data_IF_539984219991
#
_entry.id   IF_539984219991
#
_cell.length_a   1.000
_cell.length_b   1.000
_cell.length_c   1.000
_cell.angle_alpha   90.00
_cell.angle_beta   90.00
_cell.angle_gamma   90.00
#
_symmetry.space_group_name_H-M   'P 1'
#
loop_
_entity.id
_entity.type
_entity.pdbx_description
1 polymer ?
#
# COMPACT_ATOMS: atom_id res chain seq x y z
N UNK A 1 14.78 2.59 -32.18
CA UNK A 1 14.90 1.21 -31.86
C UNK A 1 15.77 1.26 -30.79
N UNK A 2 15.05 1.53 -28.93
CA UNK A 2 15.72 1.76 -27.67
C UNK A 2 16.31 0.31 -27.34
N UNK A 3 17.01 0.02 -27.07
CA UNK A 3 17.68 -1.12 -26.61
C UNK A 3 17.04 -1.19 -24.78
N UNK A 4 15.72 -1.42 -24.54
CA UNK A 4 14.97 -1.32 -23.30
C UNK A 4 16.30 -2.53 -22.65
N UNK A 5 17.19 -2.54 -21.15
CA UNK A 5 18.02 -3.16 -20.79
C UNK A 5 17.36 -3.06 -19.67
N UNK A 6 16.05 -3.55 -19.65
CA UNK A 6 15.21 -3.73 -18.35
C UNK A 6 15.00 -5.46 -18.72
N UNK A 7 14.41 -5.35 -16.99
CA UNK A 7 13.67 -6.82 -16.30
C UNK A 7 12.19 -6.43 -16.41
N UNK A 8 10.92 -7.61 -16.20
CA UNK A 8 10.45 -7.59 -16.02
C UNK A 8 9.75 -8.63 -15.04
N UNK A 9 9.23 -8.39 -14.01
CA UNK A 9 9.08 -9.56 -12.39
C UNK A 9 7.67 -9.52 -12.06
N UNK A 10 6.74 -10.56 -13.04
CA UNK A 10 5.17 -10.56 -12.05
C UNK A 10 5.37 -11.49 -10.67
N UNK A 11 4.82 -10.60 -10.04
CA UNK A 11 4.40 -10.80 -8.42
C UNK A 11 3.25 -11.97 -8.42
N UNK A 12 3.06 -12.92 -8.13
CA UNK A 12 1.66 -13.34 -8.17
C UNK A 12 2.02 -14.97 -8.20
N UNK A 13 0.95 -15.34 -7.78
CA UNK A 13 0.80 -17.07 -7.58
C UNK A 13 0.96 -17.57 -9.08
N UNK A 14 1.50 -18.68 -9.26
CA UNK A 14 1.53 -19.69 -10.18
C UNK A 14 0.45 -20.74 -10.89
N UNK A 15 -0.18 -19.56 -11.69
CA UNK A 15 -1.60 -20.56 -12.34
C UNK A 15 -1.41 -20.05 -13.50
N UNK A 16 -2.43 -21.17 -14.38
CA UNK A 16 -2.86 -20.41 -15.86
C UNK A 16 -2.75 -19.39 -16.40
N UNK A 17 -3.42 -18.42 -15.39
CA UNK A 17 -4.27 -16.98 -16.22
C UNK A 17 -2.66 -16.49 -16.34
N UNK A 18 -1.67 -16.63 -14.77
CA UNK A 18 -0.46 -15.66 -14.73
C UNK A 18 0.63 -16.17 -15.88
N UNK A 19 0.51 -17.43 -16.18
CA UNK A 19 1.45 -18.11 -17.43
C UNK A 19 0.72 -17.61 -18.62
N UNK A 20 -0.69 -17.29 -18.71
CA UNK A 20 -1.18 -16.44 -20.44
C UNK A 20 -0.36 -14.92 -19.95
N UNK A 21 -0.78 -14.46 -18.68
CA UNK A 21 -0.49 -13.38 -18.79
C UNK A 21 1.05 -12.97 -19.32
N UNK A 22 1.61 -13.73 -18.29
CA UNK A 22 3.44 -13.19 -18.73
C UNK A 22 3.77 -13.37 -20.36
N UNK A 23 3.45 -14.68 -20.91
CA UNK A 23 3.93 -15.40 -22.04
C UNK A 23 3.36 -13.90 -23.04
N UNK A 24 1.93 -12.94 -22.74
CA UNK A 24 1.48 -12.12 -23.81
C UNK A 24 2.70 -11.05 -23.38
N UNK A 25 3.03 -10.71 -22.05
CA UNK A 25 4.29 -9.75 -21.85
C UNK A 25 5.54 -10.04 -22.82
N UNK A 26 5.47 -11.23 -22.54
CA UNK A 26 7.18 -11.60 -23.17
C UNK A 26 7.15 -11.23 -24.95
N UNK A 27 6.09 -11.04 -25.11
CA UNK A 27 5.92 -11.29 -26.99
C UNK A 27 5.89 -10.07 -27.32
N UNK A 28 5.47 -9.08 -26.27
CA UNK A 28 5.43 -7.32 -26.68
C UNK A 28 6.91 -6.74 -26.02
N UNK A 29 7.90 -7.20 -25.12
CA UNK A 29 8.99 -6.90 -24.55
C UNK A 29 10.12 -7.41 -25.05
N UNK A 30 11.02 -7.21 -25.66
CA UNK A 30 12.49 -7.69 -25.77
C UNK A 30 13.79 -7.54 -25.05
N UNK A 31 12.62 -7.78 -23.62
CA UNK A 31 13.47 -8.51 -22.51
C UNK A 31 13.58 -9.34 -21.24
N UNK A 32 14.24 -9.96 -20.55
CA UNK A 32 13.77 -10.61 -19.65
C UNK A 32 12.31 -10.52 -19.11
N UNK A 33 11.33 -11.39 -18.91
CA UNK A 33 10.25 -11.28 -18.08
C UNK A 33 9.77 -12.81 -17.32
N UNK A 34 9.86 -12.65 -15.77
CA UNK A 34 9.87 -14.00 -14.80
C UNK A 34 8.66 -13.86 -14.06
N UNK A 35 8.22 -14.63 -13.46
CA UNK A 35 7.23 -15.14 -12.15
C UNK A 35 8.36 -15.56 -10.67
N UNK A 36 7.62 -14.15 -9.85
CA UNK A 36 8.63 -14.94 -8.45
C UNK A 36 6.81 -14.95 -7.85
N UNK A 37 7.26 -15.59 -6.64
CA UNK A 37 5.74 -15.64 -5.97
C UNK A 37 6.39 -14.31 -4.78
N UNK A 38 4.55 -14.01 -3.87
CA UNK A 38 4.60 -13.03 -3.54
C UNK A 38 5.81 -12.48 -2.50
N UNK A 39 6.34 -13.81 -1.75
CA UNK A 39 7.81 -14.16 -0.32
C UNK A 39 8.73 -14.15 -1.27
N UNK A 40 9.18 -14.59 -2.20
CA UNK A 40 10.26 -14.36 -2.92
C UNK A 40 11.12 -13.72 -2.86
N UNK A 41 12.63 -13.86 -2.71
CA UNK A 41 13.73 -13.15 -2.98
C UNK A 41 14.21 -13.28 -4.92
N UNK A 42 14.77 -12.20 -5.29
CA UNK A 42 14.99 -11.58 -6.72
C UNK A 42 15.88 -11.01 -6.81
N UNK A 43 17.48 -11.96 -7.03
CA UNK A 43 18.23 -10.99 -7.74
C UNK A 43 17.81 -9.61 -8.13
N UNK A 44 18.68 -8.34 -8.00
CA UNK A 44 18.33 -7.18 -8.79
C UNK A 44 19.94 -6.81 -8.94
N UNK A 45 19.81 -6.47 -10.39
CA UNK A 45 21.50 -6.27 -11.18
C UNK A 45 20.50 -4.85 -10.84
N UNK A 46 21.61 -4.00 -9.84
CA UNK A 46 21.46 -2.45 -10.18
C UNK A 46 21.96 -1.83 -11.07
N UNK A 47 22.69 -2.46 -12.56
CA UNK A 47 22.80 -1.93 -13.78
C UNK A 47 21.46 -2.05 -14.70
N UNK A 48 20.83 -2.37 -14.56
CA UNK A 48 19.35 -2.31 -15.10
C UNK A 48 18.34 -2.00 -14.68
N UNK A 49 17.41 -1.67 -15.22
CA UNK A 49 15.94 -1.12 -14.51
C UNK A 49 14.99 -2.79 -14.45
N UNK A 50 14.33 -2.55 -13.02
CA UNK A 50 13.87 -3.86 -12.90
C UNK A 50 12.42 -3.28 -12.63
N UNK A 51 11.57 -3.64 -13.27
CA UNK A 51 9.95 -3.45 -13.30
C UNK A 51 9.11 -4.72 -12.45
N UNK A 52 8.55 -4.40 -11.43
CA UNK A 52 7.67 -5.57 -11.02
C UNK A 52 6.77 -5.23 -10.92
N UNK A 53 5.81 -5.92 -11.58
CA UNK A 53 4.22 -6.12 -11.52
C UNK A 53 3.83 -7.03 -10.59
N UNK A 54 3.05 -6.06 -9.51
CA UNK A 54 2.52 -6.74 -8.24
C UNK A 54 1.11 -7.31 -8.74
N UNK A 55 0.63 -8.56 -7.96
CA UNK A 55 -0.57 -8.61 -7.99
C UNK A 55 -1.42 -8.26 -6.99
N UNK A 56 -2.73 -7.33 -7.07
CA UNK A 56 -3.10 -6.75 -5.85
C UNK A 56 -3.95 -7.75 -5.31
N UNK A 57 -4.68 -9.10 -6.04
CA UNK A 57 -5.20 -9.82 -5.41
C UNK A 57 -4.62 -11.01 -4.62
N UNK A 58 -3.26 -11.03 -5.09
CA UNK A 58 -2.00 -12.45 -4.31
C UNK A 58 -1.07 -11.57 -3.43
N UNK A 59 -0.54 -10.23 -3.19
CA UNK A 59 -0.22 -9.95 -2.59
C UNK A 59 -0.63 -9.59 -1.06
N UNK A 60 0.06 -10.27 -0.03
CA UNK A 60 -1.16 -9.23 1.50
C UNK A 60 0.24 -8.08 2.23
N UNK A 61 -0.44 -7.99 2.89
CA UNK A 61 0.60 -6.41 3.45
C UNK A 61 2.24 -7.02 4.05
N UNK A 62 2.56 -8.30 3.96
CA UNK A 62 3.47 -8.63 4.71
C UNK A 62 5.09 -8.92 3.28
N UNK A 63 4.62 -9.32 2.31
CA UNK A 63 4.89 -9.30 0.74
C UNK A 63 4.79 -7.94 0.39
N UNK A 64 3.94 -6.63 0.29
CA UNK A 64 4.14 -5.55 0.27
C UNK A 64 4.72 -4.77 0.83
N UNK A 65 5.10 -5.18 2.45
CA UNK A 65 6.06 -4.33 3.13
C UNK A 65 7.79 -4.97 2.51
N UNK A 66 7.62 -6.03 2.59
CA UNK A 66 9.37 -6.88 1.64
C UNK A 66 9.23 -6.33 0.82
N UNK A 67 8.48 -5.92 -0.69
CA UNK A 67 8.99 -5.02 -1.50
C UNK A 67 8.77 -3.43 -1.80
N UNK A 68 8.13 -2.95 -0.62
CA UNK A 68 8.37 -1.53 -0.46
C UNK A 68 10.07 -1.75 0.41
N UNK A 69 10.58 -2.75 0.93
CA UNK A 69 11.77 -2.75 1.35
C UNK A 69 13.22 -2.51 0.57
N UNK A 70 12.71 -3.80 -0.27
CA UNK A 70 13.10 -4.02 -1.68
C UNK A 70 13.56 -3.04 -2.46
N UNK A 71 12.48 -2.07 -2.67
CA UNK A 71 12.73 -0.99 -3.76
C UNK A 71 13.37 0.06 -3.18
N UNK A 72 13.31 0.06 -1.48
CA UNK A 72 14.39 1.42 -0.90
C UNK A 72 15.64 1.41 -0.84
N UNK A 73 16.18 -0.04 -1.35
CA UNK A 73 17.62 -0.43 -1.33
C UNK A 73 18.12 -0.55 -3.03
N UNK A 74 16.99 -0.50 -3.67
CA UNK A 74 17.15 -0.64 -5.35
C UNK A 74 16.65 0.45 -5.79
N UNK A 75 17.54 1.63 -6.29
CA UNK A 75 17.02 2.95 -7.09
C UNK A 75 16.35 2.48 -8.72
N UNK A 76 17.16 1.21 -9.34
CA UNK A 76 16.45 0.98 -10.10
C UNK A 76 15.22 -0.15 -10.28
N UNK A 77 14.33 -0.03 -9.36
CA UNK A 77 13.23 -1.08 -8.70
C UNK A 77 12.10 0.21 -9.57
N UNK A 78 11.25 -0.55 -10.45
CA UNK A 78 10.27 0.20 -10.24
C UNK A 78 8.72 -0.96 -9.88
N UNK A 79 8.44 0.00 -9.03
CA UNK A 79 7.17 -1.07 -8.19
C UNK A 79 6.01 -0.56 -8.94
N UNK A 80 5.11 -1.75 -9.40
CA UNK A 80 3.53 -1.06 -10.17
C UNK A 80 2.82 -2.31 -9.10
N UNK A 81 1.62 -1.78 -9.51
CA UNK A 81 0.18 -2.97 -8.64
C UNK A 81 -0.23 -3.09 -10.21
N UNK A 82 -0.92 -4.43 -10.53
CA UNK A 82 -2.07 -4.81 -11.14
C UNK A 82 -2.72 -5.45 -10.44
N UNK A 83 -4.24 -5.80 -11.24
CA UNK A 83 -5.37 -6.52 -11.17
C UNK A 83 -6.43 -5.50 -9.78
N UNK A 84 -6.13 -4.31 -9.98
CA UNK A 84 -6.51 -3.22 -8.64
C UNK A 84 -8.14 -3.14 -9.07
N UNK A 85 -8.56 -3.04 -8.38
CA UNK A 85 -10.65 -3.17 -8.42
C UNK A 85 -11.19 -1.86 -8.57
N UNK A 86 -10.74 -0.64 -8.26
CA UNK A 86 -10.95 0.66 -8.04
C UNK A 86 -10.12 1.56 -8.03
N UNK A 87 -10.80 2.79 -8.19
CA UNK A 87 -9.37 3.96 -7.62
C UNK A 87 -9.65 3.62 -6.12
N UNK A 88 -10.14 3.53 -5.14
CA UNK A 88 -10.23 3.67 -3.60
C UNK A 88 -9.25 2.06 -3.38
N UNK A 89 -9.18 0.94 -3.97
CA UNK A 89 -7.94 0.00 -3.71
C UNK A 89 -6.93 0.14 -4.25
N UNK A 90 -7.05 1.38 -5.53
CA UNK A 90 -5.33 1.98 -5.36
C UNK A 90 -4.91 3.16 -4.69
N UNK A 91 -6.06 4.00 -4.04
CA UNK A 91 -5.54 4.61 -3.13
C UNK A 91 -5.35 3.89 -1.65
N UNK A 92 -5.70 2.80 -1.44
CA UNK A 92 -5.57 1.76 -0.01
C UNK A 92 -3.82 1.58 -0.44
N UNK A 93 -3.48 0.83 -1.47
CA UNK A 93 -2.33 0.07 -1.89
C UNK A 93 -1.38 1.39 -1.73
N UNK A 94 -1.50 2.30 -2.45
CA UNK A 94 -0.54 3.65 -2.80
C UNK A 94 -0.53 4.34 -1.12
N UNK A 95 -1.61 4.11 -0.35
CA UNK A 95 -1.30 4.58 0.92
C UNK A 95 0.07 3.79 1.83
N UNK A 96 0.26 2.64 1.18
CA UNK A 96 1.57 1.70 2.04
C UNK A 96 2.26 1.92 1.05
N UNK A 97 2.88 1.79 -0.49
CA UNK A 97 3.63 1.56 -0.86
C UNK A 97 3.78 2.98 -1.83
N UNK A 98 5.18 2.89 -2.71
CA UNK A 98 5.37 4.07 -3.66
C UNK A 98 5.54 3.47 -4.81
N UNK A 99 4.63 3.01 -5.45
CA UNK A 99 4.12 2.75 -6.53
C UNK A 99 4.42 4.07 -7.37
N UNK A 100 4.84 3.45 -8.62
CA UNK A 100 5.60 4.07 -10.27
C UNK A 100 3.77 3.88 -11.02
N UNK A 101 3.50 3.17 -11.10
CA UNK A 101 1.96 2.48 -12.01
C UNK A 101 1.41 1.98 -11.03
N UNK A 102 -0.13 1.94 -11.88
CA UNK A 102 -1.44 1.26 -11.21
C UNK A 102 -2.02 0.74 -12.36
N UNK A 103 -2.26 -0.49 -12.48
CA UNK A 103 -3.36 -1.00 -13.47
C UNK A 103 -4.43 -1.70 -13.15
N UNK A 104 -5.52 -1.27 -13.55
CA UNK A 104 -7.14 -1.77 -12.93
C UNK A 104 -7.45 -3.46 -14.07
N UNK A 105 -8.00 -3.61 -13.27
CA UNK A 105 -8.77 -5.03 -14.01
C UNK A 105 -9.41 -5.14 -15.40
N UNK A 106 -10.27 -3.70 -15.59
CA UNK A 106 -10.64 -3.57 -16.89
C UNK A 106 -9.86 -2.85 -17.68
N UNK A 107 -8.43 -2.80 -17.17
CA UNK A 107 -7.43 -1.96 -18.41
C UNK A 107 -7.22 -3.23 -19.56
N UNK A 108 -7.11 -2.59 -20.60
CA UNK A 108 -7.03 -3.55 -21.99
C UNK A 108 -5.36 -4.15 -21.66
N UNK A 109 -4.97 -5.26 -21.99
CA UNK A 109 -3.58 -6.12 -22.02
C UNK A 109 -2.49 -4.74 -22.94
N UNK A 110 -3.10 -3.99 -24.05
CA UNK A 110 -2.67 -3.03 -24.70
C UNK A 110 -2.47 -1.98 -23.81
N UNK A 111 -3.00 -1.34 -22.85
CA UNK A 111 -2.89 -0.44 -22.26
C UNK A 111 -2.06 -0.73 -21.03
N UNK A 112 -2.04 -1.97 -20.57
CA UNK A 112 -1.17 -2.38 -19.29
C UNK A 112 0.52 -2.21 -20.67
N UNK A 113 0.84 -2.67 -21.54
CA UNK A 113 1.66 -2.29 -22.07
C UNK A 113 2.09 -1.21 -22.58
N UNK A 114 1.70 -0.15 -22.56
CA UNK A 114 1.91 1.26 -22.92
C UNK A 114 2.26 1.61 -22.01
N UNK A 115 1.51 1.34 -20.52
CA UNK A 115 1.61 1.78 -19.40
C UNK A 115 3.11 1.34 -18.80
N UNK A 116 3.87 -0.46 -18.84
CA UNK A 116 5.09 -0.62 -18.69
C UNK A 116 6.31 0.29 -20.10
N UNK A 117 5.80 0.35 -21.06
CA UNK A 117 6.79 0.88 -21.99
C UNK A 117 7.52 2.52 -21.31
N UNK A 118 5.60 2.95 -21.06
CA UNK A 118 6.37 4.41 -20.59
C UNK A 118 7.00 4.21 -19.50
N UNK A 119 6.71 3.48 -18.52
CA UNK A 119 7.56 3.38 -17.09
C UNK A 119 9.13 3.38 -17.40
N UNK A 120 9.49 2.74 -18.66
CA UNK A 120 11.17 2.46 -18.63
C UNK A 120 11.49 3.14 -19.71
N UNK A 121 10.59 4.61 -20.38
CA UNK A 121 11.27 5.20 -21.03
C UNK A 121 11.70 6.68 -20.26
N UNK A 122 10.42 6.87 -19.17
CA UNK A 122 10.63 8.41 -18.69
C UNK A 122 10.27 8.11 -16.86
N UNK A 123 10.85 8.98 -16.62
CA UNK A 123 10.54 9.34 -15.12
C UNK A 123 8.97 9.29 -14.72
N UNK A 124 7.99 9.63 -15.35
CA UNK A 124 6.73 9.58 -14.98
C UNK A 124 6.18 8.73 -14.79
N UNK A 125 4.51 9.13 -13.52
CA UNK A 125 4.18 8.26 -12.88
C UNK A 125 2.88 7.76 -13.74
N UNK A 126 2.53 6.35 -14.47
CA UNK A 126 1.41 6.00 -14.80
C UNK A 126 -0.02 5.50 -14.00
N UNK A 127 -0.11 6.45 -13.82
CA UNK A 127 -1.40 6.63 -12.90
C UNK A 127 -2.75 7.92 -13.50
N UNK A 128 -4.25 7.64 -13.32
CA UNK A 128 -4.99 8.50 -13.87
C UNK A 128 -4.82 10.54 -13.25
N UNK A 129 -5.03 10.90 -14.22
CA UNK A 129 -5.54 12.36 -13.33
C UNK A 129 -6.27 12.42 -12.08
N UNK A 130 -7.62 11.53 -11.77
CA UNK A 130 -8.18 11.13 -11.17
C UNK A 130 -7.78 11.01 -10.05
N UNK A 131 -7.16 9.91 -10.01
CA UNK A 131 -6.28 9.14 -8.92
C UNK A 131 -5.23 10.07 -8.42
N UNK A 132 -4.84 10.79 -9.28
CA UNK A 132 -3.82 11.87 -8.67
C UNK A 132 -4.64 12.76 -7.55
N UNK A 133 -5.07 13.41 -7.59
CA UNK A 133 -5.94 14.47 -7.33
C UNK A 133 -6.71 13.70 -5.91
N UNK A 134 -6.85 12.50 -5.99
CA UNK A 134 -7.35 12.00 -4.63
C UNK A 134 -6.87 11.88 -3.89
N UNK A 135 -5.35 11.34 -4.34
CA UNK A 135 -4.38 11.26 -3.31
C UNK A 135 -3.72 12.56 -2.63
N UNK A 136 -3.58 13.67 -3.81
CA UNK A 136 -3.26 14.81 -2.84
C UNK A 136 -4.43 15.38 -2.09
N UNK A 137 -5.50 15.09 -1.77
CA UNK A 137 -6.62 15.09 -1.23
C UNK A 137 -5.89 14.11 -0.06
N UNK A 138 -6.02 12.53 -0.02
CA UNK A 138 -6.25 12.02 0.68
C UNK A 138 -4.73 12.49 1.43
N UNK A 139 -3.39 13.04 1.01
CA UNK A 139 -2.34 13.05 1.92
C UNK A 139 -2.35 14.33 2.41
N UNK A 140 -3.15 15.07 1.93
CA UNK A 140 -3.67 16.71 2.82
C UNK A 140 -4.92 16.30 3.94
N UNK A 141 -5.44 14.62 3.56
CA UNK A 141 -6.15 14.61 4.86
C UNK A 141 -5.22 13.76 5.74
N UNK A 142 -4.26 13.21 5.60
CA UNK A 142 -3.51 12.40 6.19
C UNK A 142 -2.03 13.64 6.95
N UNK A 143 -2.35 14.74 6.17
CA UNK A 143 -1.52 15.72 6.87
C UNK A 143 -2.17 16.35 8.38
N UNK A 144 -3.17 16.55 7.79
CA UNK A 144 -4.04 16.93 9.27
C UNK A 144 -3.89 16.31 9.93
N UNK A 145 -4.03 14.54 9.86
CA UNK A 145 -3.72 13.66 10.81
C UNK A 145 -2.25 13.13 11.31
N UNK A 146 -1.37 14.49 11.13
CA UNK A 146 0.12 14.25 11.30
C UNK A 146 0.27 13.40 12.16
N UNK A 147 0.28 11.94 12.20
CA UNK A 147 1.35 11.25 13.24
C UNK A 147 1.11 10.00 12.64
N UNK A 148 2.10 9.10 12.22
CA UNK A 148 3.24 7.94 11.89
C UNK A 148 4.13 7.34 12.97
N UNK A 149 3.36 6.75 13.87
CA UNK A 149 4.29 6.03 14.37
C UNK A 149 5.14 5.00 13.51
N UNK A 150 6.46 4.64 13.82
CA UNK A 150 7.21 3.69 12.82
C UNK A 150 6.88 1.83 13.53
N UNK A 151 5.95 2.19 13.92
CA UNK A 151 5.74 0.52 14.10
C UNK A 151 4.74 -0.26 13.46
N UNK A 152 4.54 -0.34 12.37
CA UNK A 152 3.75 -1.60 11.18
C UNK A 152 1.96 -1.39 11.70
N UNK A 153 1.46 0.07 11.87
CA UNK A 153 0.50 -0.05 12.71
C UNK A 153 -0.53 0.08 10.89
N UNK A 154 -1.81 -0.99 11.18
CA UNK A 154 -2.62 -0.59 9.78
C UNK A 154 -3.72 0.95 9.85
N UNK A 155 -3.94 1.38 8.85
CA UNK A 155 -4.87 2.80 9.21
C UNK A 155 -5.69 2.23 9.79
N UNK A 156 -6.57 1.46 10.23
CA UNK A 156 -7.91 0.94 11.16
C UNK A 156 -7.17 0.79 12.27
N UNK A 157 -6.05 0.30 12.29
CA UNK A 157 -5.38 0.09 14.04
C UNK A 157 -4.85 1.66 14.57
N UNK A 158 -4.75 2.76 13.71
CA UNK A 158 -4.22 3.57 13.83
C UNK A 158 -5.03 4.77 14.39
N UNK A 159 -6.75 4.55 14.05
CA UNK A 159 -7.71 4.83 13.92
C UNK A 159 -8.05 4.66 15.92
N UNK A 160 -7.81 3.21 15.99
CA UNK A 160 -8.27 2.51 17.14
C UNK A 160 -7.95 3.25 18.45
N UNK A 161 -6.43 3.09 18.03
CA UNK A 161 -5.05 3.68 18.54
C UNK A 161 -5.44 5.06 19.70
N UNK A 162 -5.74 6.00 18.41
CA UNK A 162 -5.68 7.20 18.58
C UNK A 162 -7.31 7.70 19.04
N UNK A 163 -8.50 7.16 18.76
CA UNK A 163 -9.76 6.92 20.00
C UNK A 163 -9.44 6.25 20.89
N UNK A 164 -8.25 5.65 21.53
CA UNK A 164 -8.15 4.82 22.27
C UNK A 164 -7.32 6.02 23.50
N UNK A 165 -6.34 6.28 22.39
CA UNK A 165 -5.79 8.01 23.60
C UNK A 165 -5.86 8.57 24.10
N UNK A 166 -7.18 9.12 23.46
CA UNK A 166 -8.35 9.65 23.77
C UNK A 166 -8.80 9.90 24.66
N UNK A 167 -9.20 8.50 25.36
CA UNK A 167 -9.80 8.03 26.90
C UNK A 167 -11.22 7.31 26.27
N UNK A 168 -11.67 7.33 25.24
CA UNK A 168 -12.80 6.13 24.25
C UNK A 168 -12.83 4.83 24.49
N UNK A 169 -14.17 4.81 25.29
CA UNK A 169 -14.32 3.28 25.99
C UNK A 169 -14.43 2.57 24.52
N UNK A 170 -14.33 0.64 24.07
CA UNK A 170 -14.46 -0.23 23.06
C UNK A 170 -15.72 -0.06 22.59
N UNK A 171 -16.43 0.64 23.24
CA UNK A 171 -18.08 0.78 22.65
C UNK A 171 -18.54 2.12 21.84
N UNK A 172 -17.73 3.07 22.55
CA UNK A 172 -17.55 4.52 21.53
C UNK A 172 -16.97 4.85 20.48
N UNK A 173 -15.40 3.81 20.48
CA UNK A 173 -14.92 3.23 18.98
C UNK A 173 -15.61 2.63 18.26
N UNK A 174 -16.76 1.47 19.17
CA UNK A 174 -17.58 1.18 17.36
C UNK A 174 -18.82 1.74 17.19
N UNK A 175 -19.13 2.63 17.55
CA UNK A 175 -19.94 3.61 17.48
C UNK A 175 -19.37 4.68 16.30
N UNK A 176 -18.36 5.12 16.25
CA UNK A 176 -17.60 6.25 15.82
C UNK A 176 -17.05 5.48 14.36
N UNK A 177 -16.50 4.68 14.41
CA UNK A 177 -16.54 3.90 13.17
C UNK A 177 -16.94 2.71 12.87
N UNK A 178 -18.60 2.53 13.40
CA UNK A 178 -19.41 1.45 12.89
C UNK A 178 -19.36 0.61 12.69
N UNK A 179 -18.42 -0.33 13.61
CA UNK A 179 -18.15 -1.48 13.67
C UNK A 179 -18.97 -2.26 15.13
N UNK A 180 -18.07 -3.58 15.09
CA UNK A 180 -19.19 -4.46 16.52
C UNK A 180 -18.09 -3.88 17.21
N UNK A 181 -18.23 -4.15 18.62
CA UNK A 181 -16.91 -3.81 19.79
C UNK A 181 -16.11 -5.30 20.12
N UNK A 182 -16.83 -6.30 19.11
CA UNK A 182 -15.73 -7.33 19.06
C UNK A 182 -14.55 -7.78 18.16
N UNK A 183 -15.41 -6.86 17.49
CA UNK A 183 -14.21 -5.93 15.97
C UNK A 183 -13.01 -5.23 16.28
N UNK A 184 -13.20 -4.06 17.15
CA UNK A 184 -12.86 -3.25 18.14
C UNK A 184 -11.47 -4.26 19.03
N UNK A 185 -12.37 -4.90 19.53
CA UNK A 185 -11.56 -5.77 20.45
C UNK A 185 -10.37 -6.71 19.98
N UNK A 186 -10.71 -7.23 19.09
CA UNK A 186 -10.17 -8.23 18.16
C UNK A 186 -8.98 -6.86 17.33
N UNK A 187 -9.26 -5.59 16.96
CA UNK A 187 -7.97 -4.86 16.39
C UNK A 187 -6.98 -4.27 17.68
N UNK A 188 -7.78 -4.18 18.74
CA UNK A 188 -6.93 -3.80 20.19
C UNK A 188 -5.98 -4.70 20.43
N UNK A 189 -6.50 -6.17 20.05
CA UNK A 189 -5.39 -6.83 20.69
C UNK A 189 -4.14 -7.43 19.36
N UNK A 190 -4.81 -7.39 18.44
CA UNK A 190 -3.68 -7.15 17.20
C UNK A 190 -2.34 -5.58 17.42
N UNK A 191 -2.71 -4.72 17.60
CA UNK A 191 -2.04 -3.45 18.06
C UNK A 191 -1.77 -3.59 19.33
N UNK A 192 -1.95 -4.33 20.30
CA UNK A 192 -1.29 -4.30 21.79
C UNK A 192 0.23 -5.07 21.54
N UNK A 193 0.08 -6.06 20.24
CA UNK A 193 0.98 -7.31 20.04
C UNK A 193 1.88 -6.22 19.27
N UNK A 194 1.89 -5.36 18.36
CA UNK A 194 2.53 -4.46 17.09
C UNK A 194 3.31 -3.73 17.85
N UNK A 195 2.75 -2.87 19.02
CA UNK A 195 3.45 -1.84 19.85
C UNK A 195 4.09 -2.27 21.05
N UNK A 196 4.20 -3.35 21.30
CA UNK A 196 4.73 -4.32 22.53
C UNK A 196 4.42 -4.01 23.50
N UNK A 197 2.70 -3.71 23.77
CA UNK A 197 2.00 -3.53 25.30
C UNK A 197 1.29 -4.55 25.79
N UNK A 198 0.90 -4.73 26.84
CA UNK A 198 0.56 -5.86 28.08
C UNK A 198 -1.54 -5.51 27.75
N UNK A 199 -1.39 -3.88 28.51
CA UNK A 199 -2.33 -3.52 29.21
C UNK A 199 -2.90 -2.40 28.22
N UNK A 200 -3.89 -2.11 28.49
CA UNK A 200 -4.73 -0.61 27.80
C UNK A 200 -3.81 0.33 28.37
N UNK A 201 -3.77 0.54 29.89
CA UNK A 201 -2.91 1.83 30.37
C UNK A 201 -2.01 2.09 29.63
N UNK A 202 -1.08 1.10 29.19
CA UNK A 202 0.57 1.05 27.91
C UNK A 202 0.39 1.37 26.96
N UNK A 203 -1.32 0.87 26.53
CA UNK A 203 -1.69 1.17 24.96
C UNK A 203 -1.96 3.35 25.19
N UNK A 204 -2.97 3.59 26.43
CA UNK A 204 -2.82 5.01 26.19
C UNK A 204 -1.87 5.59 25.91
N UNK A 205 -1.22 5.44 27.22
CA UNK A 205 0.39 6.17 27.41
C UNK A 205 1.17 6.01 26.46
N UNK A 206 1.20 5.06 25.26
CA UNK A 206 1.89 4.50 24.09
C UNK A 206 1.37 5.99 23.54
N UNK A 207 -0.09 5.83 22.73
CA UNK A 207 -0.73 6.42 22.20
C UNK A 207 -0.25 7.71 21.92
N UNK A 208 -0.34 8.32 23.44
CA UNK A 208 0.12 9.92 23.81
C UNK A 208 1.43 10.29 23.53
N UNK A 209 2.13 9.23 23.68
CA UNK A 209 4.00 8.99 23.43
C UNK A 209 4.21 10.12 21.94
N UNK A 210 3.24 8.78 21.43
CA UNK A 210 3.68 8.10 20.17
C UNK A 210 2.81 9.32 19.03
N UNK A 211 1.68 9.82 19.42
CA UNK A 211 0.19 10.06 18.38
C UNK A 211 0.16 11.62 18.65
N UNK A 212 0.58 12.16 20.25
CA UNK A 212 0.30 13.56 20.25
C UNK A 212 -1.02 13.63 20.71
N UNK A 213 -0.71 14.61 21.66
CA UNK A 213 -2.33 15.43 22.23
C UNK A 213 -3.46 15.52 20.88
N UNK A 214 -4.57 14.75 21.02
CA UNK A 214 -5.50 14.63 19.94
C UNK A 214 -6.15 16.81 20.30
N UNK A 215 -6.89 17.30 18.58
CA UNK A 215 -6.97 18.50 18.80
C UNK A 215 -8.14 18.88 19.49
N UNK A 216 -8.30 20.02 20.29
CA UNK A 216 -9.06 20.19 21.66
C UNK A 216 -10.58 20.18 20.59
N UNK A 217 -11.76 19.78 21.31
CA UNK A 217 -12.79 19.56 20.82
C UNK A 217 -13.44 20.71 20.61
N UNK A 218 -13.97 21.06 19.23
CA UNK A 218 -14.61 22.14 19.37
C UNK A 218 -16.07 21.94 20.24
N UNK A 219 -16.07 22.61 20.99
CA UNK A 219 -17.35 22.85 21.80
C UNK A 219 -18.15 23.21 20.82
N UNK A 220 -19.44 22.49 20.57
CA UNK A 220 -20.58 22.44 19.63
C UNK A 220 -21.31 23.44 20.76
N UNK A 221 -21.20 25.13 20.78
CA UNK A 221 -22.06 25.61 21.73
C UNK A 221 -23.49 25.60 20.84
N UNK A 222 -24.33 25.10 21.85
CA UNK A 222 -25.79 25.39 21.47
C UNK A 222 -26.22 26.75 21.79
N UNK A 223 -27.03 27.46 20.25
CA UNK A 223 -27.40 28.83 20.39
C UNK A 223 -29.10 27.68 20.20
#
# INVERSE_FOLDING_TARGET
>A
MSNNTGQIVLVTDHNPQSLLFINYIKDQFHCPVSIAAPADTIEIDDSQQVLVLMDADHVDDAAMQHWQDVSARHSGLLLTAFNLRDEEHALEVLSFMHLRGVFYRQDSLDSICKGIAKLFETDDLWRSRSLMTRLIEFSRRQQLNAYRPACGLTQREMEIIGLLGSGASNMEIAERLCVSEHTVKSHLYNVFKKIRVSNRLQAVNWARQNLGAPPPRRSTATR
#
